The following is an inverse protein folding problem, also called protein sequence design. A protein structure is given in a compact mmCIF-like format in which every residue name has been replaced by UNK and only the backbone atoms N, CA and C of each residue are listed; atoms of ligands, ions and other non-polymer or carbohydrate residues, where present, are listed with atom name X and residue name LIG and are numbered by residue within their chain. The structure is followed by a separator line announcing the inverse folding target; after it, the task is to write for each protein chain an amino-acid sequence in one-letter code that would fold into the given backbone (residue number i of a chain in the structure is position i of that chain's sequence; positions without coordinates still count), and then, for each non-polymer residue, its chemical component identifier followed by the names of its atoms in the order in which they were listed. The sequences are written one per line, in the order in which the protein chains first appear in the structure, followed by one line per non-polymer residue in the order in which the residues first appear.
data_IF_904891828046
#
_entry.id   IF_904891828046
#
_cell.length_a   1.000
_cell.length_b   1.000
_cell.length_c   1.000
_cell.angle_alpha   90.00
_cell.angle_beta   90.00
_cell.angle_gamma   90.00
#
_symmetry.space_group_name_H-M   'P 1'
#
loop_
_entity.id
_entity.type
_entity.pdbx_description
1 polymer ?
#
# COMPACT_ATOMS: atom_id res chain seq x y z
N UNK A 1 39.69 -34.95 32.84
CA UNK A 1 39.39 -34.17 32.66
C UNK A 1 39.59 -33.43 31.09
N UNK A 2 38.01 -32.59 30.63
CA UNK A 2 37.69 -32.37 29.20
C UNK A 2 38.20 -31.08 29.06
N UNK A 3 39.28 -30.76 28.52
CA UNK A 3 39.44 -29.29 28.39
C UNK A 3 38.62 -28.19 27.45
N UNK A 4 38.07 -27.49 27.76
CA UNK A 4 36.36 -26.68 27.86
C UNK A 4 37.42 -25.80 26.75
N UNK A 5 37.77 -25.90 25.45
CA UNK A 5 37.92 -25.31 24.36
C UNK A 5 36.44 -24.09 23.69
N UNK A 6 36.46 -23.15 24.07
CA UNK A 6 35.30 -22.13 23.95
C UNK A 6 35.00 -22.14 22.40
N UNK A 7 33.50 -22.62 22.27
CA UNK A 7 33.05 -22.34 21.05
C UNK A 7 32.42 -20.65 20.88
N UNK A 8 33.25 -19.87 20.62
CA UNK A 8 32.49 -18.08 20.40
C UNK A 8 31.47 -18.24 19.25
N UNK A 9 30.43 -18.51 19.72
CA UNK A 9 29.22 -18.43 18.91
C UNK A 9 29.25 -16.95 18.23
N UNK A 10 29.55 -16.41 17.47
CA UNK A 10 29.31 -14.98 16.60
C UNK A 10 27.71 -15.34 16.14
N UNK A 11 26.69 -14.78 16.91
CA UNK A 11 25.62 -14.31 16.45
C UNK A 11 25.58 -12.83 15.57
N UNK A 12 25.60 -13.15 14.07
CA UNK A 12 25.19 -11.91 13.13
C UNK A 12 23.47 -11.69 13.68
N UNK A 13 23.20 -10.59 14.21
CA UNK A 13 22.31 -10.58 14.29
C UNK A 13 21.79 -9.47 12.50
N UNK A 14 20.94 -10.16 11.92
CA UNK A 14 20.12 -10.31 10.95
C UNK A 14 19.03 -8.94 11.48
N UNK A 15 19.20 -7.70 11.28
CA UNK A 15 18.16 -6.61 11.46
C UNK A 15 17.48 -6.82 10.03
N UNK A 16 16.19 -7.17 10.60
CA UNK A 16 15.36 -7.73 9.57
C UNK A 16 14.39 -6.06 9.21
N UNK A 17 14.62 -5.19 8.03
CA UNK A 17 14.12 -3.62 7.85
C UNK A 17 12.50 -4.04 7.82
N UNK A 18 11.61 -3.87 8.93
CA UNK A 18 10.06 -4.28 9.39
C UNK A 18 9.94 -3.05 7.94
N UNK A 19 8.69 -3.48 7.38
CA UNK A 19 8.20 -3.01 6.47
C UNK A 19 7.43 -1.68 7.17
N UNK A 20 7.75 -0.45 6.37
CA UNK A 20 6.84 1.12 7.12
C UNK A 20 5.14 0.74 6.96
N UNK A 21 4.97 0.92 8.17
CA UNK A 21 3.45 0.86 7.73
C UNK A 21 2.83 2.06 7.42
N UNK A 22 1.39 2.03 7.00
CA UNK A 22 0.58 3.24 6.79
C UNK A 22 0.16 3.77 8.25
N UNK A 23 0.07 4.83 8.88
CA UNK A 23 -0.16 5.37 9.66
C UNK A 23 -1.46 5.60 9.67
N UNK A 24 -2.42 6.27 10.47
CA UNK A 24 -3.66 5.83 10.95
C UNK A 24 -4.38 6.92 10.71
N UNK A 25 -3.68 8.26 10.16
CA UNK A 25 -3.66 9.60 9.58
C UNK A 25 -3.80 9.67 8.27
N UNK A 26 -2.95 8.77 7.32
CA UNK A 26 -2.95 8.23 6.04
C UNK A 26 -3.87 7.22 5.83
N UNK A 27 -4.26 6.60 6.54
CA UNK A 27 -5.55 5.06 6.14
C UNK A 27 -7.03 6.14 6.04
N UNK A 28 -6.62 7.16 7.11
CA UNK A 28 -8.04 8.13 7.11
C UNK A 28 -8.18 9.01 6.17
N UNK A 29 -7.26 9.68 5.53
CA UNK A 29 -7.06 10.33 4.55
C UNK A 29 -7.68 9.65 3.12
N UNK A 30 -6.83 8.48 2.51
CA UNK A 30 -7.25 7.43 1.95
C UNK A 30 -8.87 6.95 1.78
N UNK A 31 -9.23 7.07 3.04
CA UNK A 31 -10.51 6.29 3.02
C UNK A 31 -11.19 7.57 2.70
N UNK A 32 -11.22 8.75 2.75
CA UNK A 32 -11.92 10.16 2.84
C UNK A 32 -11.89 10.52 1.22
N UNK A 33 -10.72 10.17 0.66
CA UNK A 33 -10.80 10.04 -0.79
C UNK A 33 -11.52 9.48 -1.51
N UNK A 34 -11.63 8.03 -1.30
CA UNK A 34 -12.31 7.29 -1.82
C UNK A 34 -13.86 7.47 -1.52
N UNK A 35 -14.10 8.08 -0.46
CA UNK A 35 -15.61 8.02 -0.75
C UNK A 35 -16.29 9.08 -1.19
N UNK A 36 -15.58 10.63 -1.10
CA UNK A 36 -15.99 11.25 -2.09
C UNK A 36 -15.25 11.29 -3.69
N UNK A 37 -14.67 10.26 -4.00
CA UNK A 37 -14.62 9.92 -5.81
C UNK A 37 -14.93 8.65 -6.06
N UNK A 38 -15.30 7.92 -5.54
CA UNK A 38 -16.07 6.67 -5.81
C UNK A 38 -17.67 6.81 -6.18
N UNK A 39 -17.88 6.32 -7.22
CA UNK A 39 -19.57 6.79 -7.48
C UNK A 39 -20.28 5.75 -6.20
N UNK A 40 -19.99 4.61 -6.01
CA UNK A 40 -20.70 3.69 -4.81
C UNK A 40 -19.57 4.22 -3.36
N UNK A 41 -19.24 4.38 -2.49
CA UNK A 41 -17.82 4.35 -2.18
C UNK A 41 -18.38 3.49 -0.84
N UNK A 42 -19.91 2.98 -0.03
CA UNK A 42 -20.64 1.87 0.99
C UNK A 42 -20.63 0.79 0.31
N UNK A 43 -20.52 0.65 -1.22
CA UNK A 43 -20.77 -0.76 -1.74
C UNK A 43 -19.20 -1.70 -2.33
N UNK A 44 -18.00 -1.21 -1.71
CA UNK A 44 -16.46 -1.94 -1.45
C UNK A 44 -16.26 -3.19 -0.82
N UNK A 45 -15.49 -3.99 -1.46
CA UNK A 45 -15.18 -5.20 -0.91
C UNK A 45 -13.42 -5.77 -1.38
N UNK A 46 -12.95 -6.69 -1.10
CA UNK A 46 -11.91 -6.99 -1.79
C UNK A 46 -11.06 -6.07 -1.46
N UNK A 47 -10.92 -5.11 -0.47
CA UNK A 47 -9.90 -3.87 -0.22
C UNK A 47 -8.83 -4.08 0.72
N UNK A 48 -7.57 -4.12 0.17
CA UNK A 48 -5.95 -3.98 0.97
C UNK A 48 -5.24 -2.79 0.79
N UNK A 49 -4.41 -2.93 1.70
CA UNK A 49 -3.52 -1.66 1.64
C UNK A 49 -2.07 -2.31 1.87
N UNK A 50 -1.09 -1.88 0.81
CA UNK A 50 0.59 -2.69 1.03
C UNK A 50 1.26 -1.18 2.36
N UNK A 51 2.37 -1.86 2.68
CA UNK A 51 3.38 -0.91 3.40
C UNK A 51 3.36 0.29 2.58
N UNK A 52 4.24 1.45 3.01
CA UNK A 52 5.22 2.35 2.40
C UNK A 52 6.50 1.36 1.65
N UNK A 53 6.52 2.39 0.60
CA UNK A 53 7.51 1.64 -0.41
C UNK A 53 8.02 1.91 -1.31
N UNK A 54 9.16 1.80 -1.93
CA UNK A 54 9.36 2.29 -2.87
C UNK A 54 8.66 1.51 -4.17
N UNK A 55 8.24 2.43 -5.05
CA UNK A 55 7.36 1.97 -6.44
C UNK A 55 8.36 2.79 -8.08
N UNK A 56 8.46 1.66 -8.89
CA UNK A 56 8.61 1.89 -10.20
C UNK A 56 7.76 2.71 -10.79
N UNK A 57 7.53 3.74 -10.64
CA UNK A 57 6.28 4.45 -11.73
C UNK A 57 6.66 4.16 -12.75
N UNK A 58 5.79 4.91 -13.47
CA UNK A 58 5.85 5.11 -15.39
C UNK A 58 7.01 5.91 -15.52
N UNK A 59 7.47 5.21 -16.92
CA UNK A 59 9.01 5.72 -17.33
C UNK A 59 10.40 4.91 -16.98
N UNK A 60 9.89 4.28 -15.85
CA UNK A 60 10.91 3.92 -15.17
C UNK A 60 11.08 4.32 -13.74
N UNK A 61 10.56 5.79 -13.70
CA UNK A 61 10.68 6.55 -12.91
C UNK A 61 10.48 6.16 -10.90
N UNK A 62 11.07 6.13 -10.17
CA UNK A 62 11.29 5.32 -8.86
C UNK A 62 10.72 6.56 -8.24
N UNK A 63 9.29 6.39 -7.57
CA UNK A 63 8.92 7.47 -6.04
C UNK A 63 9.49 6.41 -4.94
N UNK A 64 10.30 6.98 -4.03
CA UNK A 64 10.09 6.75 -2.83
C UNK A 64 9.51 5.97 -1.71
N UNK A 65 8.48 7.05 -1.67
CA UNK A 65 7.33 6.36 -0.54
C UNK A 65 5.59 6.24 -1.42
N UNK A 66 5.44 5.32 -1.72
CA UNK A 66 4.24 4.79 -2.59
C UNK A 66 3.45 3.88 -1.62
N UNK A 67 1.80 4.63 -1.65
CA UNK A 67 1.10 3.32 -1.03
C UNK A 67 0.16 2.51 -2.11
N UNK A 68 0.40 1.83 -2.05
CA UNK A 68 -1.16 0.97 -2.76
C UNK A 68 -2.16 0.77 -2.26
N UNK A 69 -3.20 0.59 -2.52
CA UNK A 69 -5.03 0.49 -2.07
C UNK A 69 -5.12 -0.36 -3.59
N UNK A 70 -5.66 -1.53 -2.93
CA UNK A 70 -6.50 -2.45 -4.03
C UNK A 70 -8.47 -2.60 -3.59
N UNK A 71 -8.92 -2.58 -4.38
CA UNK A 71 -10.67 -2.61 -4.14
C UNK A 71 -11.16 -3.26 -4.90
N UNK A 72 -12.49 -3.54 -4.63
CA UNK A 72 -13.56 -3.81 -6.13
C UNK A 72 -14.65 -3.18 -5.31
N UNK A 73 -15.18 -2.20 -6.01
CA UNK A 73 -16.24 -1.13 -6.61
C UNK A 73 -17.62 -1.12 -6.91
N UNK A 74 -18.61 -1.10 -6.48
CA UNK A 74 -19.87 -1.58 -7.61
C UNK A 74 -19.69 -0.05 -8.92
N UNK A 75 -19.84 -0.18 -10.02
CA UNK A 75 -19.82 0.57 -11.51
C UNK A 75 -21.28 1.46 -10.83
N UNK A 76 -21.42 2.39 -11.92
CA UNK A 76 -22.87 2.91 -12.11
C UNK A 76 -23.93 2.49 -12.63
N UNK A 77 -24.13 1.31 -13.20
CA UNK A 77 -25.12 0.08 -13.19
C UNK A 77 -25.11 -0.95 -11.95
N UNK A 78 -24.67 -0.84 -10.94
CA UNK A 78 -24.42 -1.98 -9.98
C UNK A 78 -23.85 -2.94 -9.62
N UNK A 79 -22.68 -3.28 -10.62
CA UNK A 79 -21.77 -4.28 -10.76
C UNK A 79 -20.28 -4.36 -10.33
N UNK A 80 -20.13 -5.06 -10.25
CA UNK A 80 -18.53 -4.80 -10.01
C UNK A 80 -17.96 -5.67 -10.93
N UNK A 81 -17.11 -4.25 -11.31
CA UNK A 81 -16.08 -4.68 -12.75
C UNK A 81 -14.84 -5.41 -12.42
N UNK A 82 -14.21 -5.49 -11.66
CA UNK A 82 -12.90 -6.29 -11.27
C UNK A 82 -12.66 -5.88 -10.08
N UNK A 83 -11.04 -6.18 -9.47
CA UNK A 83 -9.96 -5.62 -8.81
C UNK A 83 -9.49 -4.64 -9.45
N UNK A 84 -9.54 -3.23 -8.69
CA UNK A 84 -8.95 -2.04 -9.46
C UNK A 84 -7.74 -2.14 -8.41
N UNK A 85 -6.82 -0.65 -8.80
CA UNK A 85 -5.52 -0.30 -7.66
C UNK A 85 -5.12 0.95 -7.74
N UNK A 86 -5.42 2.05 -6.54
CA UNK A 86 -5.08 3.51 -6.40
C UNK A 86 -3.69 3.45 -5.77
N UNK A 87 -2.62 4.35 -6.40
CA UNK A 87 -1.35 4.74 -5.99
C UNK A 87 -1.47 5.74 -4.59
N UNK A 88 -1.11 5.99 -3.86
CA UNK A 88 -0.92 7.30 -3.12
C UNK A 88 0.41 7.81 -2.74
N UNK A 89 1.26 8.68 -2.90
CA UNK A 89 2.20 9.42 -2.84
C UNK A 89 2.72 10.07 -1.64
N UNK A 90 3.34 9.61 -0.99
CA UNK A 90 4.03 10.60 0.54
C UNK A 90 4.76 11.74 -0.39
N UNK A 91 4.52 12.92 0.38
CA UNK A 91 5.23 14.27 -0.04
C UNK A 91 5.66 15.07 1.13
N UNK A 92 6.32 15.83 1.24
CA UNK A 92 6.99 16.85 2.10
C UNK A 92 5.43 17.75 2.85
N UNK A 93 4.52 18.03 1.97
CA UNK A 93 3.09 18.83 2.13
C UNK A 93 2.15 17.47 2.54
N UNK A 94 2.66 16.27 2.96
CA UNK A 94 1.54 15.09 3.50
C UNK A 94 1.08 14.31 2.24
N UNK A 95 0.12 13.42 2.12
CA UNK A 95 -0.19 12.25 1.28
C UNK A 95 -1.12 12.96 0.53
N UNK A 96 -0.88 12.32 -1.31
CA UNK A 96 -1.28 12.78 -2.35
C UNK A 96 -1.86 12.10 -3.52
N UNK A 97 -3.17 11.66 -3.80
CA UNK A 97 -3.12 11.15 -4.80
C UNK A 97 -1.98 10.67 -6.33
N UNK A 98 -1.60 9.85 -6.15
CA UNK A 98 -0.85 9.41 -7.44
C UNK A 98 -1.01 9.57 -8.72
N UNK A 99 -1.04 10.21 -9.30
CA UNK A 99 -0.92 10.30 -11.25
C UNK A 99 0.30 10.39 -11.93
N UNK A 100 -0.12 10.97 -13.00
CA UNK A 100 1.33 11.17 -14.52
C UNK A 100 2.22 12.52 -13.95
N UNK A 101 1.85 13.15 -12.52
CA UNK A 101 2.27 14.42 -12.37
C UNK A 101 3.64 13.19 -10.68
N UNK A 102 3.10 12.64 -10.82
CA UNK A 102 4.09 11.56 -9.74
C UNK A 102 4.87 10.77 -10.39
N UNK A 103 4.45 10.53 -11.45
CA UNK A 103 5.05 9.43 -12.54
C UNK A 103 4.70 8.25 -12.17
N UNK A 104 3.16 8.14 -11.69
CA UNK A 104 2.66 6.69 -11.25
C UNK A 104 1.01 6.57 -12.31
N UNK A 105 0.51 5.53 -12.16
CA UNK A 105 -0.76 5.34 -12.67
C UNK A 105 -1.44 3.96 -12.00
N UNK A 106 -2.59 3.95 -11.89
CA UNK A 106 -3.23 2.84 -11.29
C UNK A 106 -2.24 1.46 -11.51
N UNK A 107 -1.59 1.67 -13.02
CA UNK A 107 -0.87 0.43 -13.01
C UNK A 107 0.41 0.07 -12.45
N UNK A 108 0.77 1.10 -11.92
CA UNK A 108 2.06 0.59 -10.81
C UNK A 108 1.95 -0.23 -9.74
N UNK A 109 0.51 -0.19 -9.45
CA UNK A 109 0.28 -1.06 -8.01
C UNK A 109 0.12 -2.69 -8.46
N UNK A 110 0.52 -3.01 -10.03
CA UNK A 110 -0.16 -4.38 -10.56
C UNK A 110 1.61 -5.06 -10.91
N UNK A 111 2.76 -4.51 -9.88
CA UNK A 111 4.00 -5.30 -10.53
C UNK A 111 3.95 -6.50 -9.05
N UNK A 112 4.40 -7.46 -9.51
CA UNK A 112 4.74 -8.51 -8.46
C UNK A 112 5.26 -8.94 -7.04
N UNK A 113 5.49 -7.79 -7.29
CA UNK A 113 6.07 -7.82 -5.43
C UNK A 113 5.50 -6.84 -4.31
N UNK A 114 4.30 -6.12 -5.02
CA UNK A 114 3.51 -5.73 -3.96
C UNK A 114 2.77 -6.20 -2.94
N UNK A 115 2.32 -6.76 -1.68
CA UNK A 115 1.80 -7.50 -0.73
C UNK A 115 0.69 -6.46 -0.13
N UNK A 116 -0.34 -7.02 -0.24
CA UNK A 116 -1.83 -6.17 0.09
C UNK A 116 -1.79 -6.82 1.24
N UNK A 117 -1.90 -6.27 2.76
CA UNK A 117 -2.59 -6.24 4.08
C UNK A 117 -4.35 -5.85 4.04
N UNK A 118 -4.33 -6.33 5.08
CA UNK A 118 -5.82 -6.07 5.46
C UNK A 118 -6.53 -4.36 5.36
N UNK A 119 -7.41 -4.17 4.98
CA UNK A 119 -7.57 -2.70 4.95
C UNK A 119 -9.31 -2.23 5.46
N UNK A 120 -9.60 -2.47 6.98
CA UNK A 120 -10.83 -2.47 7.08
C UNK A 120 -11.65 -1.64 7.50
N UNK A 121 -10.87 -0.39 7.18
CA UNK A 121 -11.29 0.77 7.62
C UNK A 121 -12.45 1.18 6.44
N UNK A 122 -11.65 0.89 4.80
CA UNK A 122 -12.28 0.96 3.84
C UNK A 122 -13.63 -0.65 3.66
N UNK A 123 -13.45 -1.55 4.52
CA UNK A 123 -14.29 -2.71 3.70
C UNK A 123 -15.47 -2.36 4.78
N UNK A 124 -15.28 -1.63 5.89
CA UNK A 124 -16.74 -1.14 6.68
C UNK A 124 -17.24 0.27 6.76
N UNK A 125 -16.81 0.65 5.58
CA UNK A 125 -17.87 1.88 5.09
C UNK A 125 -19.05 1.37 4.82
N UNK A 126 -20.15 2.03 6.06
CA UNK A 126 -21.55 1.79 5.92
C UNK A 126 -22.14 2.91 6.41
#
# INVERSE_FOLDING_TARGET
MIDMRSLIVLLALTTTVAAEPVTKAERAWIVDYMTQTLRDPYSIRSTGISEVRPLTGDAGRTIPAGICVRYNAKNGYGAYGGIDTLVFVRTPTGLVYGDWRHAVSTKTCWVDNVVYGPFPELANLK
#
